data_IF_091904728803
#
_entry.id   IF_091904728803
#
_cell.length_a   1.000
_cell.length_b   1.000
_cell.length_c   1.000
_cell.angle_alpha   90.00
_cell.angle_beta   90.00
_cell.angle_gamma   90.00
#
_symmetry.space_group_name_H-M   'P 1'
#
loop_
_entity.id
_entity.type
_entity.pdbx_description
1 polymer ?
#
# COMPACT_ATOMS: atom_id res chain seq x y z
N UNK A 1 2.80 -36.82 -25.99
CA UNK A 1 3.63 -35.89 -24.63
C UNK A 1 2.65 -35.48 -23.65
N UNK A 2 1.45 -34.52 -23.83
CA UNK A 2 1.08 -33.50 -23.54
C UNK A 2 -0.43 -34.17 -22.41
N UNK A 3 -0.48 -35.25 -22.81
CA UNK A 3 -1.45 -36.65 -22.41
C UNK A 3 -0.78 -36.83 -21.18
N UNK A 4 0.61 -37.39 -20.90
CA UNK A 4 0.99 -37.88 -19.92
C UNK A 4 1.27 -36.98 -18.61
N UNK A 5 1.33 -35.51 -19.25
CA UNK A 5 1.82 -34.64 -18.21
C UNK A 5 0.08 -34.60 -17.53
N UNK A 6 -0.55 -34.12 -18.21
CA UNK A 6 -2.14 -34.34 -17.70
C UNK A 6 -2.35 -35.19 -16.58
N UNK A 7 -1.68 -36.25 -16.75
CA UNK A 7 -2.33 -37.84 -15.75
C UNK A 7 -1.12 -38.09 -14.89
N UNK A 8 0.07 -36.80 -14.98
CA UNK A 8 1.31 -36.99 -14.20
C UNK A 8 2.37 -38.03 -14.28
N UNK A 9 1.78 -38.81 -15.28
CA UNK A 9 2.67 -39.61 -15.40
C UNK A 9 4.06 -39.16 -16.32
N UNK A 10 4.40 -38.18 -16.54
CA UNK A 10 5.78 -37.54 -16.57
C UNK A 10 6.30 -36.42 -16.23
N UNK A 11 6.98 -35.39 -15.50
CA UNK A 11 7.60 -34.43 -15.29
C UNK A 11 8.11 -33.37 -16.89
N UNK A 12 7.51 -32.73 -16.97
CA UNK A 12 7.80 -32.12 -18.54
C UNK A 12 9.42 -31.04 -18.15
N UNK A 13 10.09 -30.77 -18.68
CA UNK A 13 11.32 -30.44 -18.97
C UNK A 13 11.28 -28.81 -19.16
N UNK A 14 11.87 -28.21 -18.70
CA UNK A 14 11.98 -26.43 -18.71
C UNK A 14 11.66 -26.29 -20.46
N UNK A 15 12.29 -26.87 -21.15
CA UNK A 15 11.81 -26.67 -22.55
C UNK A 15 10.32 -26.97 -23.04
N UNK A 16 9.90 -27.91 -22.60
CA UNK A 16 8.67 -28.42 -22.65
C UNK A 16 7.62 -27.24 -21.89
N UNK A 17 8.08 -26.99 -20.89
CA UNK A 17 6.91 -25.85 -20.37
C UNK A 17 6.71 -24.32 -20.64
N UNK A 18 8.03 -24.12 -21.52
CA UNK A 18 8.22 -23.04 -22.22
C UNK A 18 7.54 -23.11 -23.47
N UNK A 19 7.31 -24.09 -24.41
CA UNK A 19 6.41 -24.03 -25.65
C UNK A 19 5.32 -24.35 -25.56
N UNK A 20 4.73 -25.38 -24.06
CA UNK A 20 3.69 -25.10 -23.63
C UNK A 20 2.95 -23.39 -23.61
N UNK A 21 4.11 -22.80 -22.60
CA UNK A 21 3.36 -21.29 -22.41
C UNK A 21 3.35 -20.28 -23.70
N UNK A 22 4.04 -20.71 -24.99
CA UNK A 22 4.00 -19.92 -25.84
C UNK A 22 3.09 -20.16 -26.62
N UNK A 23 2.27 -21.83 -26.70
CA UNK A 23 1.30 -22.44 -27.57
C UNK A 23 -0.21 -21.74 -26.76
N UNK A 24 -0.38 -21.73 -25.30
CA UNK A 24 -1.03 -20.95 -24.39
C UNK A 24 -1.57 -19.75 -24.64
N UNK A 25 -0.58 -19.00 -24.97
CA UNK A 25 -0.56 -17.63 -24.49
C UNK A 25 -0.50 -17.07 -23.08
N UNK A 26 0.16 -17.72 -22.04
CA UNK A 26 0.24 -17.83 -21.10
C UNK A 26 1.80 -17.27 -20.34
N UNK A 27 1.85 -16.64 -18.94
CA UNK A 27 3.34 -16.30 -19.02
C UNK A 27 3.81 -17.58 -18.27
N UNK A 28 5.17 -17.61 -18.67
CA UNK A 28 5.60 -18.52 -17.86
C UNK A 28 5.71 -18.46 -16.36
N UNK A 29 6.04 -17.82 -16.04
CA UNK A 29 6.07 -17.09 -14.07
C UNK A 29 4.58 -17.72 -13.75
N UNK A 30 4.09 -17.21 -14.23
CA UNK A 30 2.25 -17.57 -13.42
C UNK A 30 2.17 -19.45 -13.90
N UNK A 31 3.30 -19.89 -14.79
CA UNK A 31 2.87 -21.31 -14.65
C UNK A 31 3.38 -21.96 -13.68
N UNK A 32 3.95 -21.54 -12.96
CA UNK A 32 5.55 -21.67 -11.79
C UNK A 32 4.91 -21.25 -10.49
N UNK A 33 4.16 -20.55 -10.39
CA UNK A 33 2.92 -19.89 -8.78
C UNK A 33 2.22 -21.09 -9.06
N UNK A 34 2.57 -21.36 -7.81
CA UNK A 34 1.66 -22.53 -7.00
C UNK A 34 0.24 -21.56 -6.90
N UNK A 35 -1.17 -21.69 -7.65
CA UNK A 35 -1.96 -20.70 -7.06
C UNK A 35 -2.91 -20.85 -6.20
N UNK A 36 -2.25 -21.29 -5.03
CA UNK A 36 -3.01 -21.03 -3.61
C UNK A 36 -2.67 -19.32 -3.61
N UNK A 37 -2.87 -18.56 -4.35
CA UNK A 37 -3.49 -17.43 -3.45
C UNK A 37 -4.64 -17.67 -2.67
N UNK A 38 -4.39 -17.35 -0.88
CA UNK A 38 -5.70 -17.40 -0.23
C UNK A 38 -6.44 -16.45 -0.35
N UNK A 39 -7.31 -16.37 -1.06
CA UNK A 39 -8.47 -15.60 -0.96
C UNK A 39 -8.42 -14.56 -0.27
N UNK A 40 -7.83 -14.89 0.82
CA UNK A 40 -7.91 -14.16 2.23
C UNK A 40 -6.72 -14.09 3.04
N UNK A 41 -6.18 -12.99 2.69
CA UNK A 41 -4.48 -12.54 3.86
C UNK A 41 -5.04 -11.96 5.31
N UNK A 42 -4.45 -12.25 5.99
CA UNK A 42 -4.70 -11.83 7.41
C UNK A 42 -3.34 -11.21 7.80
N UNK A 43 -3.14 -10.13 7.61
CA UNK A 43 -2.39 -9.75 8.51
C UNK A 43 -2.38 -9.29 10.12
N UNK A 44 -1.66 -9.93 11.04
CA UNK A 44 -2.07 -9.55 12.88
C UNK A 44 -1.18 -8.39 13.03
N UNK A 45 -1.84 -7.99 14.15
CA UNK A 45 -1.04 -6.81 14.64
C UNK A 45 0.20 -6.67 14.25
N UNK A 46 0.86 -7.54 15.23
CA UNK A 46 2.17 -7.83 15.55
C UNK A 46 2.87 -7.78 14.32
N UNK A 47 2.33 -8.51 13.36
CA UNK A 47 3.34 -8.73 11.85
C UNK A 47 3.55 -7.67 10.77
N UNK A 48 2.01 -6.43 10.92
CA UNK A 48 2.04 -5.44 10.38
C UNK A 48 3.20 -4.37 9.91
N UNK A 49 3.94 -4.39 8.69
CA UNK A 49 5.11 -3.56 8.84
C UNK A 49 5.42 -2.31 9.79
N UNK A 50 6.15 -1.88 10.21
CA UNK A 50 6.06 -0.04 10.67
C UNK A 50 7.19 0.19 10.22
N UNK A 51 7.53 1.54 10.53
CA UNK A 51 8.51 2.84 10.68
C UNK A 51 8.65 3.68 11.33
N UNK A 52 8.62 3.54 12.51
CA UNK A 52 9.12 4.22 13.48
C UNK A 52 9.36 5.45 13.77
N UNK A 53 9.28 6.43 14.21
CA UNK A 53 9.67 8.24 14.29
C UNK A 53 9.90 8.53 12.95
N UNK A 54 9.16 7.93 12.00
CA UNK A 54 9.33 8.88 10.15
C UNK A 54 8.70 10.38 11.11
N UNK A 55 9.89 11.01 10.57
CA UNK A 55 9.56 12.23 10.57
C UNK A 55 9.64 12.84 12.10
N UNK A 56 8.70 13.63 12.40
CA UNK A 56 8.64 14.21 14.53
C UNK A 56 7.72 13.28 14.72
N UNK A 57 8.47 11.91 15.18
CA UNK A 57 6.91 11.53 16.77
C UNK A 57 5.52 10.91 15.91
N UNK A 58 5.93 10.32 14.51
CA UNK A 58 5.04 9.79 13.85
C UNK A 58 5.56 8.77 13.25
N UNK A 59 4.36 7.59 13.72
CA UNK A 59 4.88 6.37 13.44
C UNK A 59 3.82 5.26 12.23
N UNK A 60 4.36 5.27 11.02
CA UNK A 60 3.42 4.31 9.93
C UNK A 60 3.40 2.88 9.79
N UNK A 61 2.04 3.00 9.71
CA UNK A 61 1.90 1.57 9.52
C UNK A 61 1.42 0.85 8.25
N UNK A 62 1.96 -0.34 7.06
CA UNK A 62 2.10 0.05 6.12
C UNK A 62 1.07 -1.53 5.83
N UNK A 63 -0.30 -1.33 5.50
CA UNK A 63 -1.56 -2.44 5.46
C UNK A 63 -1.58 -2.56 4.00
N UNK A 64 -1.30 -2.11 3.21
CA UNK A 64 -1.33 -2.34 1.77
C UNK A 64 -0.14 -3.53 1.53
N UNK A 65 -0.35 -4.39 0.38
CA UNK A 65 0.68 -5.68 0.04
C UNK A 65 1.74 -4.94 -0.71
N UNK A 66 2.90 -5.29 -0.52
CA UNK A 66 4.51 -4.98 -1.54
C UNK A 66 3.90 -4.61 -3.18
N UNK A 67 3.31 -5.13 -3.64
CA UNK A 67 2.96 -5.34 -5.05
C UNK A 67 1.45 -4.25 -5.59
N UNK A 68 1.31 -3.56 -4.41
CA UNK A 68 0.79 -2.33 -4.56
C UNK A 68 1.35 -0.75 -4.60
N UNK A 69 2.78 -1.29 -4.04
CA UNK A 69 3.38 0.17 -4.14
C UNK A 69 3.57 0.93 -5.09
N UNK A 70 3.44 2.13 -4.91
CA UNK A 70 3.86 3.14 -5.84
C UNK A 70 2.22 3.81 -6.56
N UNK A 71 1.12 2.40 -6.66
CA UNK A 71 -0.29 2.56 -7.30
C UNK A 71 -1.27 3.18 -6.61
N UNK A 72 -1.06 2.01 -4.93
CA UNK A 72 -2.27 2.33 -4.31
C UNK A 72 -1.72 1.87 -2.78
N UNK A 73 -1.24 2.44 -1.84
CA UNK A 73 -0.77 2.08 -0.88
C UNK A 73 -1.73 2.94 0.34
N UNK A 74 -2.39 2.31 1.66
CA UNK A 74 -2.91 2.08 2.97
C UNK A 74 -1.94 2.16 3.53
N UNK A 75 -2.18 3.46 4.79
CA UNK A 75 -1.57 3.55 5.36
C UNK A 75 -2.06 3.52 7.05
N UNK A 76 -1.83 3.13 8.26
CA UNK A 76 -2.31 3.60 10.10
C UNK A 76 -1.38 4.48 10.20
N UNK A 77 -1.44 5.83 10.22
CA UNK A 77 -0.52 6.56 10.51
C UNK A 77 -0.86 6.56 12.18
N UNK A 78 -0.19 6.97 13.10
CA UNK A 78 -0.11 7.15 15.11
C UNK A 78 0.55 8.22 15.28
N UNK A 79 0.17 9.56 15.80
CA UNK A 79 1.06 10.54 15.85
C UNK A 79 1.04 10.42 17.24
N UNK A 80 2.01 10.98 17.79
CA UNK A 80 2.36 11.35 19.46
C UNK A 80 2.35 12.75 19.49
N UNK A 81 2.26 13.50 20.69
CA UNK A 81 1.87 15.10 20.77
C UNK A 81 3.18 15.63 20.13
N UNK A 82 2.74 16.93 19.34
CA UNK A 82 3.21 17.73 18.32
C UNK A 82 4.05 16.74 17.07
N UNK A 83 3.41 15.48 17.05
CA UNK A 83 3.94 14.63 16.10
C UNK A 83 3.77 15.47 14.66
N UNK A 84 4.65 14.98 13.44
CA UNK A 84 4.75 15.63 12.22
C UNK A 84 5.22 14.89 10.89
N UNK A 85 4.31 14.28 9.84
CA UNK A 85 4.45 13.54 8.94
C UNK A 85 4.68 15.15 7.92
N UNK A 86 6.01 14.99 7.59
CA UNK A 86 6.63 15.98 5.88
C UNK A 86 6.54 15.79 4.72
N UNK A 87 5.77 15.21 3.67
CA UNK A 87 5.65 14.43 2.19
C UNK A 87 6.14 15.43 1.31
N UNK A 88 7.52 15.01 0.83
CA UNK A 88 7.75 15.74 -0.17
C UNK A 88 6.73 15.28 -1.48
N UNK A 89 6.45 16.20 -2.85
CA UNK A 89 5.73 15.81 -4.00
C UNK A 89 5.81 14.22 -4.29
N UNK A 90 4.66 13.43 -4.50
CA UNK A 90 4.41 12.07 -5.10
C UNK A 90 4.53 12.40 -6.50
N UNK A 91 4.31 11.18 -7.27
CA UNK A 91 4.23 11.22 -8.53
C UNK A 91 3.22 12.67 -9.20
N UNK A 92 3.33 12.66 -10.27
CA UNK A 92 2.57 13.78 -10.87
C UNK A 92 1.17 13.29 -11.09
N UNK A 93 -0.06 14.16 -10.88
CA UNK A 93 -1.36 13.35 -10.15
C UNK A 93 -1.52 12.45 -9.43
N UNK A 94 -0.53 12.08 -8.16
CA UNK A 94 -0.98 11.95 -7.35
C UNK A 94 -2.02 12.25 -6.51
N UNK A 95 -2.74 10.91 -5.69
CA UNK A 95 -3.57 11.76 -4.62
C UNK A 95 -3.78 11.07 -3.41
N UNK A 96 -3.99 12.11 -2.38
CA UNK A 96 -4.13 11.37 -0.86
C UNK A 96 -5.71 11.35 -0.56
N UNK A 97 -6.12 10.50 0.50
CA UNK A 97 -7.34 10.46 1.21
C UNK A 97 -7.04 10.05 2.55
N UNK A 98 -7.05 11.59 3.65
CA UNK A 98 -6.64 11.12 4.73
C UNK A 98 -8.01 11.14 5.91
N UNK A 99 -8.30 10.54 6.72
CA UNK A 99 -9.48 10.06 7.60
C UNK A 99 -8.48 9.72 8.95
N UNK A 100 -9.09 10.73 9.58
CA UNK A 100 -9.24 10.67 10.97
C UNK A 100 -9.76 9.89 11.69
N UNK A 101 -9.32 8.97 12.58
CA UNK A 101 -9.84 7.78 13.26
C UNK A 101 -9.79 8.23 15.10
N UNK A 102 -8.93 8.83 15.10
CA UNK A 102 -8.98 9.56 16.72
C UNK A 102 -7.59 10.83 16.70
N UNK A 103 -8.62 11.55 17.68
CA UNK A 103 -7.65 12.78 18.02
C UNK A 103 -7.81 13.92 16.94
N UNK A 104 -7.14 15.06 16.75
CA UNK A 104 -7.12 16.31 16.35
C UNK A 104 -5.91 16.60 14.83
N UNK A 105 -5.77 16.89 13.80
CA UNK A 105 -4.97 16.94 13.15
C UNK A 105 -5.34 18.14 12.39
N UNK A 106 -4.32 18.65 12.01
CA UNK A 106 -3.76 19.77 10.54
C UNK A 106 -3.32 19.29 9.76
N UNK A 107 -3.77 19.36 8.55
CA UNK A 107 -3.39 19.59 6.94
C UNK A 107 -2.95 20.47 6.27
N UNK A 108 -1.93 20.42 5.34
CA UNK A 108 -1.12 21.26 4.93
C UNK A 108 -1.02 21.17 3.06
N UNK A 109 -1.65 21.23 2.32
CA UNK A 109 -1.30 20.87 0.72
C UNK A 109 -1.18 21.74 0.14
N UNK A 110 0.13 22.89 -0.54
CA UNK A 110 0.06 23.88 -0.99
C UNK A 110 0.03 24.77 0.20
N UNK A 111 -1.11 26.17 -0.33
CA UNK A 111 -1.71 26.71 0.12
C UNK A 111 -2.67 26.33 1.18
N UNK A 112 -3.15 25.30 1.09
CA UNK A 112 -4.50 25.17 1.49
C UNK A 112 -3.68 24.42 2.99
N UNK A 113 -4.24 24.44 3.94
CA UNK A 113 -4.51 24.36 5.00
C UNK A 113 -6.02 23.87 5.90
N UNK A 114 -6.08 22.95 6.57
CA UNK A 114 -7.15 22.81 7.07
C UNK A 114 -7.01 21.82 8.59
N UNK A 115 -7.89 21.98 9.81
CA UNK A 115 -8.15 21.26 11.08
C UNK A 115 -9.53 19.71 10.57
N UNK A 116 -8.82 18.97 11.23
CA UNK A 116 -9.36 17.31 11.04
C UNK A 116 -9.85 17.36 12.34
N UNK A 117 -10.55 16.36 12.46
CA UNK A 117 -11.37 16.11 14.19
C UNK A 117 -12.01 14.60 13.40
N UNK A 118 -12.42 13.74 14.49
CA UNK A 118 -12.34 12.59 14.69
C UNK A 118 -13.40 11.95 13.37
N UNK A 119 -13.27 11.78 12.46
CA UNK A 119 -13.93 10.79 11.38
C UNK A 119 -14.57 11.84 9.97
N UNK A 120 -13.49 13.24 10.09
CA UNK A 120 -13.34 14.31 8.80
C UNK A 120 -12.32 12.88 7.90
N UNK A 121 -12.66 13.40 6.84
CA UNK A 121 -11.42 13.21 5.70
C UNK A 121 -11.19 14.33 4.66
N UNK A 122 -10.12 14.44 4.49
CA UNK A 122 -9.64 15.29 3.33
C UNK A 122 -9.41 14.78 2.26
N UNK A 123 -9.65 15.01 0.99
CA UNK A 123 -8.78 14.51 -0.15
C UNK A 123 -8.21 15.49 -1.18
N UNK A 124 -6.89 15.16 -1.37
CA UNK A 124 -6.15 16.10 -1.71
C UNK A 124 -4.99 15.42 -3.02
N UNK A 125 -4.29 16.85 -3.94
CA UNK A 125 -3.50 16.51 -4.56
C UNK A 125 -1.94 16.40 -3.52
N UNK A 126 -1.16 15.29 -3.61
CA UNK A 126 -0.61 14.61 -3.12
C UNK A 126 1.07 14.80 -4.22
N UNK A 127 0.64 15.48 -5.20
CA UNK A 127 1.81 15.85 -6.50
C UNK A 127 2.43 17.63 -5.97
N UNK A 128 2.44 18.03 -4.86
CA UNK A 128 2.96 18.84 -4.20
C UNK A 128 3.01 18.88 -2.68
N UNK A 129 4.14 19.88 -1.96
CA UNK A 129 4.11 19.77 -0.93
C UNK A 129 3.15 19.73 -0.03
N UNK A 130 3.19 18.39 1.11
CA UNK A 130 2.07 18.18 1.84
C UNK A 130 2.58 18.11 3.12
N UNK A 131 1.83 18.54 4.42
CA UNK A 131 2.23 18.21 5.61
C UNK A 131 1.00 17.82 6.52
N UNK A 132 1.07 16.55 7.16
CA UNK A 132 0.28 16.40 8.67
C UNK A 132 0.84 16.60 9.58
N UNK A 133 0.26 17.54 10.83
CA UNK A 133 0.71 17.82 11.63
C UNK A 133 -0.53 17.62 13.11
N UNK A 134 0.00 16.73 15.00
CA UNK A 134 -1.11 16.51 15.12
C UNK A 134 -0.46 17.61 16.64
N UNK A 135 -1.92 18.03 17.10
CA UNK A 135 -1.47 19.17 18.07
C UNK A 135 -1.69 17.72 19.64
N UNK A 136 -2.25 16.88 19.50
CA UNK A 136 -2.46 15.66 20.41
C UNK A 136 -1.83 14.63 19.87
N UNK A 137 -1.96 13.27 20.22
CA UNK A 137 -2.30 12.45 20.55
C UNK A 137 -3.33 12.08 19.51
N UNK A 138 -2.98 11.18 18.07
CA UNK A 138 -4.00 10.84 16.95
C UNK A 138 -3.64 9.72 16.51
N UNK A 139 -4.73 9.44 15.54
CA UNK A 139 -4.31 8.37 14.45
C UNK A 139 -5.69 8.52 13.26
N UNK A 140 -4.58 7.92 12.41
CA UNK A 140 -5.49 8.21 11.04
C UNK A 140 -5.66 6.91 10.21
N UNK A 141 -6.16 6.89 9.42
CA UNK A 141 -5.89 6.31 7.95
C UNK A 141 -5.62 7.11 6.69
N UNK A 142 -4.68 7.24 5.75
CA UNK A 142 -3.79 7.67 4.69
C UNK A 142 -4.13 6.61 3.81
N UNK A 143 -5.00 6.65 2.70
CA UNK A 143 -4.68 5.81 1.51
C UNK A 143 -4.01 6.97 0.26
N UNK A 144 -2.86 6.00 -0.38
CA UNK A 144 -2.18 6.78 -1.48
C UNK A 144 -2.52 6.16 -2.81
N UNK A 145 -2.76 7.29 -4.14
CA UNK A 145 -3.39 6.63 -4.98
C UNK A 145 -2.32 7.04 -6.06
N UNK A 146 -1.12 6.12 -6.39
CA UNK A 146 -0.28 6.65 -7.39
C UNK A 146 -0.81 7.08 -8.79
N UNK A 147 -0.96 7.99 -9.55
CA UNK A 147 -0.43 8.07 -11.04
C UNK A 147 -0.23 7.15 -11.64
#
# INVERSE_FOLDING_TARGET
MVSQIERGESSPTISTLWNLTKALQVDFAGLLEDDQESRVEVLRSGDVPAIDNHGTGCSIRILSPPEEAGRHEVYDLRFNQGGILDSLPHAQGAREHLTVIEGRLTFTSGEAVEQLSDGDTARYAADVAHKISADGPARAFLVVHGA
#
